data_IF_018101446108
#
_entry.id   IF_018101446108
#
_cell.length_a   1.000
_cell.length_b   1.000
_cell.length_c   1.000
_cell.angle_alpha   90.00
_cell.angle_beta   90.00
_cell.angle_gamma   90.00
#
_symmetry.space_group_name_H-M   'P 1'
#
loop_
_entity.id
_entity.type
_entity.pdbx_description
1 polymer ?
#
# COMPACT_ATOMS: atom_id res chain seq x y z
N UNK A 1 6.95 -12.41 -15.87
CA UNK A 1 6.54 -12.88 -17.12
C UNK A 1 8.36 -13.34 -17.80
N UNK A 2 8.30 -14.30 -18.00
CA UNK A 2 9.46 -15.01 -18.72
C UNK A 2 10.06 -14.24 -19.85
N UNK A 3 11.31 -13.70 -19.91
CA UNK A 3 12.72 -13.58 -21.19
C UNK A 3 13.08 -14.83 -21.05
N UNK A 4 12.71 -15.69 -22.40
CA UNK A 4 14.10 -16.70 -23.19
C UNK A 4 14.77 -16.13 -23.70
N UNK A 5 15.89 -16.03 -23.20
CA UNK A 5 17.10 -16.27 -24.24
C UNK A 5 17.20 -17.57 -24.66
N UNK A 6 16.92 -17.10 -26.50
CA UNK A 6 17.40 -18.57 -27.52
C UNK A 6 18.59 -17.63 -28.08
N UNK A 7 19.54 -18.49 -27.70
CA UNK A 7 20.84 -18.71 -28.26
C UNK A 7 20.58 -19.59 -29.71
N UNK A 8 20.40 -19.09 -30.79
CA UNK A 8 20.57 -19.76 -32.24
C UNK A 8 22.06 -20.18 -32.44
N UNK A 9 22.31 -21.68 -32.12
CA UNK A 9 23.50 -22.22 -32.65
C UNK A 9 23.65 -22.15 -34.15
N UNK A 10 25.26 -21.53 -34.53
CA UNK A 10 25.29 -21.84 -35.72
C UNK A 10 26.41 -22.51 -36.08
N UNK A 11 25.83 -24.04 -36.24
CA UNK A 11 26.81 -25.15 -36.95
C UNK A 11 27.19 -24.89 -38.31
N UNK A 12 28.20 -24.95 -39.22
CA UNK A 12 28.87 -25.14 -40.28
C UNK A 12 28.94 -25.84 -41.23
N UNK A 13 28.11 -25.92 -42.00
CA UNK A 13 28.07 -27.48 -42.93
C UNK A 13 29.21 -27.78 -43.19
N UNK A 14 29.29 -29.19 -42.92
CA UNK A 14 30.12 -30.70 -43.43
C UNK A 14 29.96 -30.37 -45.28
N UNK A 15 30.99 -30.17 -45.68
CA UNK A 15 31.07 -30.83 -47.26
C UNK A 15 31.90 -32.00 -47.26
N UNK A 16 31.56 -32.90 -47.62
CA UNK A 16 32.14 -34.02 -47.80
C UNK A 16 32.46 -34.34 -49.41
N UNK A 17 33.78 -34.68 -49.43
CA UNK A 17 34.35 -34.81 -50.46
C UNK A 17 34.93 -36.19 -50.16
N UNK A 18 34.20 -37.66 -50.75
CA UNK A 18 34.30 -38.60 -50.82
C UNK A 18 34.32 -39.09 -52.29
N UNK A 19 35.59 -39.60 -52.97
CA UNK A 19 36.24 -39.64 -54.53
C UNK A 19 37.21 -40.04 -54.04
N UNK A 20 37.11 -41.57 -53.97
CA UNK A 20 38.28 -42.58 -54.41
C UNK A 20 39.03 -42.09 -56.10
N UNK A 21 40.14 -42.30 -55.71
CA UNK A 21 41.00 -42.37 -56.85
C UNK A 21 42.58 -42.36 -56.54
N UNK A 22 43.01 -43.68 -56.39
CA UNK A 22 44.03 -44.52 -56.90
C UNK A 22 45.43 -43.98 -57.02
N UNK A 23 46.41 -43.70 -55.85
CA UNK A 23 47.55 -43.56 -56.21
C UNK A 23 48.41 -44.42 -56.66
N UNK A 24 48.74 -44.50 -57.84
CA UNK A 24 49.05 -45.81 -59.09
C UNK A 24 50.76 -45.47 -58.78
N UNK A 25 51.04 -47.03 -59.09
CA UNK A 25 52.43 -47.34 -58.59
C UNK A 25 53.83 -46.84 -59.12
N UNK A 26 54.83 -47.30 -58.14
CA UNK A 26 56.05 -46.78 -59.04
C UNK A 26 56.47 -48.01 -60.53
N UNK A 27 57.00 -47.17 -60.94
CA UNK A 27 57.02 -48.08 -62.62
C UNK A 27 58.02 -49.39 -62.29
N UNK A 28 56.86 -50.31 -62.43
CA UNK A 28 57.32 -51.59 -62.62
C UNK A 28 57.52 -51.63 -64.17
N UNK A 29 59.20 -51.87 -64.06
CA UNK A 29 59.48 -52.30 -65.38
C UNK A 29 59.02 -53.66 -66.38
N UNK A 30 58.21 -53.52 -67.26
CA UNK A 30 58.11 -54.54 -68.09
C UNK A 30 58.68 -55.43 -68.40
N UNK A 31 58.65 -57.05 -67.95
CA UNK A 31 59.42 -57.74 -68.37
C UNK A 31 59.35 -58.30 -69.85
N UNK A 32 60.25 -58.42 -70.55
CA UNK A 32 60.23 -58.95 -71.83
C UNK A 32 59.20 -59.85 -72.47
N UNK A 33 58.64 -58.70 -73.64
CA UNK A 33 57.78 -58.79 -74.38
C UNK A 33 58.15 -60.09 -75.70
N UNK A 34 57.34 -61.36 -74.68
CA UNK A 34 57.01 -62.10 -75.62
C UNK A 34 56.43 -62.27 -77.15
N UNK A 35 57.27 -61.98 -78.15
CA UNK A 35 56.15 -61.92 -79.34
C UNK A 35 55.76 -63.25 -79.59
N UNK A 36 54.21 -62.84 -79.29
CA UNK A 36 53.43 -64.02 -79.94
C UNK A 36 52.91 -63.31 -81.40
N UNK A 37 53.24 -64.27 -82.54
CA UNK A 37 52.19 -63.24 -83.83
C UNK A 37 50.70 -63.84 -84.17
N UNK A 38 49.94 -63.03 -84.81
CA UNK A 38 48.79 -63.13 -85.46
C UNK A 38 47.21 -63.26 -85.21
N UNK A 39 46.53 -62.39 -85.59
CA UNK A 39 45.11 -62.91 -85.86
C UNK A 39 43.87 -62.40 -84.85
N UNK A 40 43.69 -61.52 -84.57
CA UNK A 40 42.34 -61.41 -84.27
C UNK A 40 41.56 -60.06 -84.88
N UNK A 41 41.29 -60.30 -85.78
CA UNK A 41 40.52 -58.92 -86.23
C UNK A 41 39.88 -57.96 -85.77
N UNK A 42 40.58 -56.65 -85.58
CA UNK A 42 40.57 -55.74 -85.04
C UNK A 42 39.23 -55.25 -85.73
N UNK A 43 38.01 -55.86 -85.22
CA UNK A 43 36.85 -54.94 -85.65
C UNK A 43 36.39 -53.33 -85.13
N UNK A 44 37.36 -52.70 -84.90
CA UNK A 44 37.29 -51.65 -84.23
C UNK A 44 37.57 -50.68 -84.39
N UNK A 45 36.96 -49.49 -84.85
CA UNK A 45 36.59 -47.89 -85.50
C UNK A 45 37.89 -47.66 -86.01
N UNK A 46 38.88 -47.52 -85.27
CA UNK A 46 40.18 -47.24 -85.20
C UNK A 46 41.67 -47.96 -85.38
N UNK A 47 41.45 -49.31 -86.32
CA UNK A 47 42.10 -50.52 -86.84
C UNK A 47 42.50 -50.18 -88.25
N UNK A 48 43.62 -50.17 -88.59
CA UNK A 48 44.12 -50.55 -90.20
C UNK A 48 44.23 -52.16 -90.29
N UNK A 49 43.69 -51.92 -91.95
CA UNK A 49 44.64 -53.33 -92.29
C UNK A 49 46.54 -53.25 -92.13
N UNK A 50 46.97 -54.73 -91.55
CA UNK A 50 48.12 -54.74 -91.90
C UNK A 50 48.92 -54.44 -92.78
N UNK A 51 48.45 -53.95 -93.93
CA UNK A 51 49.86 -53.51 -95.11
C UNK A 51 49.86 -51.72 -94.77
N UNK A 52 48.70 -51.64 -94.73
CA UNK A 52 48.44 -50.15 -94.49
C UNK A 52 48.92 -49.81 -93.16
N UNK A 53 48.55 -50.17 -92.35
CA UNK A 53 49.16 -50.19 -90.88
C UNK A 53 50.88 -49.73 -90.82
N UNK A 54 51.32 -50.92 -91.28
CA UNK A 54 52.77 -50.65 -91.25
C UNK A 54 53.39 -50.03 -92.82
N UNK A 55 52.92 -49.31 -93.85
CA UNK A 55 53.18 -48.07 -94.48
C UNK A 55 52.93 -46.68 -93.38
N UNK A 56 51.62 -47.07 -92.63
CA UNK A 56 51.91 -45.48 -92.04
C UNK A 56 52.78 -45.31 -90.89
N UNK A 57 52.98 -46.56 -90.36
CA UNK A 57 54.16 -46.68 -89.23
C UNK A 57 55.51 -46.48 -89.51
N UNK A 58 55.91 -46.96 -91.04
CA UNK A 58 57.20 -46.25 -91.44
C UNK A 58 57.58 -44.96 -92.15
N UNK A 59 56.05 -44.68 -92.36
CA UNK A 59 55.94 -43.21 -92.73
C UNK A 59 55.95 -41.95 -91.55
N UNK A 60 55.23 -42.63 -90.27
CA UNK A 60 55.78 -41.53 -88.89
C UNK A 60 56.83 -42.41 -88.55
N UNK A 61 57.40 -43.47 -88.62
CA UNK A 61 59.36 -43.61 -88.37
C UNK A 61 59.75 -42.09 -89.05
N UNK A 62 60.02 -42.24 -90.10
CA UNK A 62 60.50 -41.17 -91.06
C UNK A 62 60.47 -39.86 -90.50
N UNK A 63 59.60 -39.69 -90.46
CA UNK A 63 58.81 -38.44 -89.68
C UNK A 63 58.81 -38.39 -87.99
N UNK A 64 58.97 -39.38 -87.21
CA UNK A 64 59.77 -39.14 -86.49
C UNK A 64 61.45 -38.78 -86.24
N UNK A 65 61.87 -39.50 -87.18
CA UNK A 65 63.60 -39.51 -87.54
C UNK A 65 63.81 -37.74 -88.12
N UNK A 66 62.81 -37.43 -89.16
CA UNK A 66 63.69 -36.05 -89.65
C UNK A 66 62.97 -34.91 -88.58
N UNK A 67 61.75 -35.27 -87.81
CA UNK A 67 61.79 -34.45 -86.64
C UNK A 67 62.69 -34.32 -85.46
N UNK A 68 63.02 -35.36 -85.52
CA UNK A 68 64.35 -35.65 -84.55
C UNK A 68 65.52 -34.81 -84.75
N UNK A 69 66.21 -34.75 -86.00
CA UNK A 69 67.36 -34.37 -87.03
C UNK A 69 66.54 -33.18 -86.63
N UNK A 70 65.43 -32.35 -86.91
CA UNK A 70 65.28 -31.24 -86.72
C UNK A 70 65.55 -30.48 -85.53
N UNK A 71 65.11 -31.26 -84.72
CA UNK A 71 65.13 -30.94 -82.70
C UNK A 71 66.71 -31.06 -82.58
N UNK A 72 67.57 -31.95 -82.95
CA UNK A 72 68.98 -32.06 -82.25
C UNK A 72 70.06 -31.04 -83.20
N UNK A 73 69.63 -30.72 -84.58
CA UNK A 73 69.97 -29.59 -85.34
C UNK A 73 69.98 -28.41 -84.88
N UNK A 74 68.90 -27.84 -84.55
CA UNK A 74 68.13 -26.74 -83.79
C UNK A 74 69.05 -25.99 -82.96
N UNK A 75 70.19 -26.37 -83.02
CA UNK A 75 71.59 -25.94 -81.49
C UNK A 75 70.62 -24.41 -81.12
N UNK A 76 70.69 -23.48 -81.86
CA UNK A 76 70.18 -22.22 -81.31
C UNK A 76 69.09 -22.14 -80.26
N UNK A 77 67.95 -22.61 -80.53
CA UNK A 77 66.58 -22.38 -79.86
C UNK A 77 67.08 -23.32 -78.81
N UNK A 78 67.85 -24.41 -78.67
CA UNK A 78 68.38 -25.30 -77.79
C UNK A 78 69.38 -24.80 -76.90
N UNK A 79 70.24 -23.48 -77.01
CA UNK A 79 70.54 -22.62 -76.19
C UNK A 79 69.89 -21.44 -75.70
N UNK A 80 69.13 -20.65 -76.80
CA UNK A 80 67.96 -19.89 -75.90
C UNK A 80 67.31 -20.55 -74.95
N UNK A 81 66.61 -21.42 -75.42
CA UNK A 81 65.96 -22.65 -74.36
C UNK A 81 66.69 -22.65 -72.55
N UNK A 82 67.95 -22.82 -73.16
CA UNK A 82 68.75 -23.37 -71.78
C UNK A 82 69.15 -21.84 -70.84
N UNK A 83 69.46 -21.06 -71.85
CA UNK A 83 69.63 -19.59 -71.39
C UNK A 83 68.19 -19.09 -70.66
N UNK A 84 67.18 -19.23 -70.73
CA UNK A 84 66.13 -18.70 -70.46
C UNK A 84 65.48 -19.77 -69.20
N UNK A 85 65.83 -20.72 -69.15
CA UNK A 85 65.92 -22.09 -68.01
C UNK A 85 67.35 -21.86 -66.61
N UNK A 86 68.08 -21.10 -66.84
CA UNK A 86 69.57 -20.93 -66.53
C UNK A 86 69.12 -20.53 -65.22
N UNK A 87 68.42 -19.73 -64.45
CA UNK A 87 68.04 -19.69 -63.20
C UNK A 87 67.14 -21.07 -62.52
N UNK A 88 66.49 -21.86 -62.90
CA UNK A 88 65.75 -22.92 -62.75
C UNK A 88 66.88 -23.61 -62.27
N UNK A 89 67.92 -24.28 -64.04
CA UNK A 89 68.92 -25.10 -63.58
C UNK A 89 69.78 -24.55 -62.50
N UNK A 90 70.46 -23.39 -62.08
CA UNK A 90 70.91 -22.77 -60.83
C UNK A 90 70.53 -23.64 -60.24
N UNK A 91 68.89 -23.34 -59.58
CA UNK A 91 68.58 -23.21 -58.52
C UNK A 91 68.72 -24.67 -58.17
N UNK A 92 68.01 -25.86 -59.21
CA UNK A 92 68.36 -27.00 -59.34
C UNK A 92 70.06 -27.84 -58.71
N UNK A 93 70.70 -27.11 -59.39
CA UNK A 93 72.51 -27.24 -59.46
C UNK A 93 72.60 -27.27 -57.98
N UNK A 94 71.70 -26.21 -56.94
CA UNK A 94 72.31 -25.59 -55.29
C UNK A 94 71.07 -25.66 -54.36
N UNK A 95 70.66 -27.20 -55.28
CA UNK A 95 69.59 -26.90 -54.03
C UNK A 95 68.52 -26.05 -53.26
N UNK A 96 68.40 -25.39 -54.39
CA UNK A 96 67.54 -24.20 -54.21
C UNK A 96 66.12 -24.74 -53.88
N UNK A 97 65.40 -24.79 -52.74
CA UNK A 97 63.88 -25.06 -52.62
C UNK A 97 63.04 -24.18 -54.00
N UNK A 98 62.79 -25.05 -54.93
CA UNK A 98 61.75 -24.38 -55.49
C UNK A 98 60.24 -24.54 -55.55
N UNK A 99 59.48 -22.95 -56.02
CA UNK A 99 58.17 -23.38 -55.14
C UNK A 99 57.33 -24.62 -55.42
N UNK A 100 56.56 -25.42 -54.63
CA UNK A 100 55.72 -26.62 -54.90
C UNK A 100 54.70 -25.87 -56.11
N UNK A 101 55.00 -26.74 -57.12
CA UNK A 101 54.39 -26.16 -58.59
C UNK A 101 52.82 -26.10 -58.10
N UNK A 102 52.07 -24.47 -58.20
CA UNK A 102 51.02 -24.09 -58.00
C UNK A 102 50.76 -23.57 -59.52
N UNK A 103 49.68 -23.75 -60.06
CA UNK A 103 49.27 -23.85 -61.39
C UNK A 103 50.31 -23.37 -62.62
N UNK A 104 49.99 -24.24 -63.47
CA UNK A 104 50.64 -24.26 -64.60
C UNK A 104 50.63 -22.64 -65.25
N UNK A 105 49.80 -22.15 -65.12
CA UNK A 105 49.43 -20.13 -64.81
C UNK A 105 50.26 -19.07 -64.40
N UNK A 106 50.71 -19.97 -63.29
CA UNK A 106 51.03 -18.95 -61.90
C UNK A 106 52.05 -18.18 -62.53
N UNK A 107 52.74 -18.51 -63.41
CA UNK A 107 54.24 -17.92 -63.92
C UNK A 107 53.70 -17.54 -65.05
N UNK A 108 53.16 -16.87 -65.34
CA UNK A 108 52.46 -16.76 -66.98
C UNK A 108 51.85 -14.90 -66.59
N UNK A 109 52.83 -13.87 -66.62
CA UNK A 109 52.49 -12.79 -66.18
C UNK A 109 51.54 -12.55 -67.45
N UNK A 110 50.14 -11.76 -67.26
CA UNK A 110 48.93 -11.69 -68.32
C UNK A 110 49.30 -10.61 -69.02
N UNK A 111 50.27 -9.84 -68.72
CA UNK A 111 50.71 -8.23 -69.18
C UNK A 111 51.78 -8.53 -70.25
N UNK A 112 52.51 -10.03 -70.04
CA UNK A 112 53.67 -10.04 -70.77
C UNK A 112 54.37 -11.12 -71.24
N UNK A 113 53.14 -11.76 -72.15
CA UNK A 113 52.56 -12.97 -72.64
C UNK A 113 53.74 -13.26 -73.60
N UNK A 114 54.13 -11.50 -74.61
CA UNK A 114 55.42 -11.22 -75.19
C UNK A 114 56.45 -12.09 -75.60
N UNK A 115 56.87 -12.34 -74.15
CA UNK A 115 58.32 -12.40 -73.65
C UNK A 115 58.65 -14.07 -74.13
N UNK A 116 59.94 -13.65 -74.99
CA UNK A 116 60.97 -14.93 -75.73
C UNK A 116 60.71 -16.13 -74.34
N UNK A 117 61.02 -16.20 -72.90
CA UNK A 117 60.79 -17.34 -72.09
C UNK A 117 59.29 -17.75 -72.64
N UNK A 118 58.69 -17.19 -72.59
CA UNK A 118 57.20 -17.77 -72.59
C UNK A 118 57.18 -18.32 -73.71
N UNK A 119 57.48 -17.59 -74.49
CA UNK A 119 57.49 -17.97 -76.23
C UNK A 119 58.02 -19.74 -76.68
N UNK A 120 59.44 -19.90 -75.99
CA UNK A 120 60.22 -20.68 -75.84
C UNK A 120 59.85 -21.61 -74.92
N UNK A 121 58.86 -21.48 -73.69
CA UNK A 121 58.40 -22.17 -73.32
C UNK A 121 57.68 -23.34 -73.74
N UNK A 122 56.54 -22.90 -74.46
CA UNK A 122 54.90 -22.98 -75.07
C UNK A 122 56.02 -23.88 -76.14
N UNK A 123 56.86 -23.69 -76.97
CA UNK A 123 56.83 -24.00 -78.36
C UNK A 123 57.84 -25.36 -77.75
N UNK A 124 58.62 -25.20 -76.69
CA UNK A 124 59.10 -26.84 -75.87
C UNK A 124 57.89 -27.59 -75.80
N UNK A 125 57.06 -27.03 -75.10
CA UNK A 125 55.65 -28.01 -74.71
C UNK A 125 55.06 -28.46 -75.90
N UNK A 126 54.58 -27.70 -76.88
CA UNK A 126 54.30 -27.99 -78.12
C UNK A 126 54.82 -29.08 -78.96
N UNK A 127 56.60 -28.78 -78.91
CA UNK A 127 57.27 -29.92 -79.85
C UNK A 127 57.01 -31.19 -78.89
N UNK A 128 57.24 -31.34 -77.43
CA UNK A 128 57.54 -32.20 -76.83
C UNK A 128 55.80 -33.60 -77.09
N UNK A 129 54.86 -32.31 -77.01
CA UNK A 129 53.48 -32.67 -77.53
C UNK A 129 53.12 -33.60 -78.72
N UNK A 130 53.83 -32.89 -79.63
CA UNK A 130 53.74 -33.55 -80.97
C UNK A 130 54.97 -34.55 -80.99
N UNK A 131 55.61 -34.93 -80.23
CA UNK A 131 56.85 -35.95 -80.04
C UNK A 131 56.04 -37.01 -79.77
N UNK A 132 54.97 -36.76 -78.34
CA UNK A 132 54.73 -38.05 -77.54
C UNK A 132 53.63 -38.48 -78.41
N UNK A 133 52.51 -37.85 -79.39
CA UNK A 133 51.45 -37.99 -80.30
C UNK A 133 52.10 -38.70 -81.15
N UNK A 134 53.43 -38.52 -81.47
CA UNK A 134 53.72 -39.37 -83.29
C UNK A 134 54.40 -40.66 -82.56
N UNK A 135 55.13 -40.52 -81.37
CA UNK A 135 55.76 -42.21 -80.91
C UNK A 135 54.44 -42.79 -80.27
N UNK A 136 53.67 -42.39 -79.82
CA UNK A 136 52.21 -43.28 -79.24
C UNK A 136 51.66 -43.89 -80.51
N UNK A 137 51.34 -42.79 -81.28
CA UNK A 137 50.35 -43.24 -82.69
C UNK A 137 51.50 -44.08 -83.53
N UNK A 138 52.67 -43.97 -83.58
CA UNK A 138 53.65 -45.28 -83.98
C UNK A 138 53.65 -46.63 -83.37
N UNK A 139 53.64 -46.51 -82.35
CA UNK A 139 53.60 -47.56 -81.30
C UNK A 139 52.45 -48.72 -81.90
N UNK A 140 51.16 -47.92 -81.70
CA UNK A 140 50.14 -48.38 -82.12
C UNK A 140 49.76 -48.84 -83.14
N UNK A 141 50.35 -47.86 -84.06
CA UNK A 141 50.78 -48.80 -85.63
C UNK A 141 51.34 -49.87 -85.86
N UNK A 142 52.23 -49.94 -85.12
CA UNK A 142 53.53 -50.99 -85.34
C UNK A 142 53.08 -52.17 -84.74
N UNK A 143 52.32 -52.08 -83.41
CA UNK A 143 52.12 -53.11 -82.30
C UNK A 143 51.20 -53.37 -82.33
N UNK A 144 49.86 -52.94 -82.80
CA UNK A 144 48.36 -52.86 -82.34
C UNK A 144 47.94 -52.43 -83.16
N UNK A 145 48.37 -52.31 -84.51
CA UNK A 145 47.67 -52.08 -85.86
C UNK A 145 46.76 -51.17 -86.07
N UNK A 146 46.51 -50.12 -85.00
CA UNK A 146 45.71 -49.08 -84.44
C UNK A 146 45.79 -47.48 -84.16
N UNK A 147 45.27 -46.52 -84.56
CA UNK A 147 45.78 -44.99 -84.45
C UNK A 147 44.50 -44.30 -83.20
N UNK A 148 44.18 -45.42 -82.40
CA UNK A 148 43.51 -44.59 -81.37
C UNK A 148 44.02 -44.04 -80.38
N UNK A 149 45.44 -43.87 -80.06
CA UNK A 149 46.05 -42.96 -79.21
C UNK A 149 46.25 -41.56 -79.83
N UNK A 150 45.81 -41.47 -81.17
CA UNK A 150 45.56 -40.40 -81.86
C UNK A 150 44.24 -39.62 -81.79
N UNK A 151 43.50 -40.56 -82.15
CA UNK A 151 42.03 -40.42 -81.90
C UNK A 151 41.23 -39.78 -80.24
N UNK A 152 41.90 -40.31 -79.58
CA UNK A 152 42.09 -40.07 -78.16
C UNK A 152 42.42 -38.88 -77.95
N UNK A 153 43.51 -38.59 -78.32
CA UNK A 153 44.34 -37.30 -78.00
C UNK A 153 43.47 -36.03 -79.04
N UNK A 154 43.15 -36.15 -79.71
CA UNK A 154 42.09 -35.30 -80.73
C UNK A 154 40.81 -35.14 -80.11
N UNK A 155 40.04 -36.07 -79.61
CA UNK A 155 38.84 -35.75 -78.84
C UNK A 155 39.24 -35.08 -77.32
N UNK A 156 40.17 -35.17 -76.73
CA UNK A 156 40.88 -34.69 -75.29
C UNK A 156 40.64 -33.24 -76.01
N UNK A 157 41.70 -32.74 -76.73
CA UNK A 157 41.86 -31.71 -77.68
C UNK A 157 40.32 -30.16 -77.82
N UNK A 158 39.85 -31.37 -78.74
CA UNK A 158 38.15 -31.22 -78.91
C UNK A 158 37.51 -30.69 -77.80
N UNK A 159 37.58 -31.33 -76.51
CA UNK A 159 37.07 -31.41 -75.25
C UNK A 159 37.51 -30.34 -74.58
N UNK A 160 38.98 -29.82 -74.40
CA UNK A 160 39.43 -28.79 -73.81
C UNK A 160 38.83 -27.08 -74.48
N UNK A 161 38.89 -27.45 -75.92
CA UNK A 161 38.31 -26.27 -76.58
C UNK A 161 36.70 -26.10 -75.92
N UNK A 162 36.40 -27.68 -76.20
CA UNK A 162 34.42 -27.21 -75.51
C UNK A 162 34.47 -26.28 -74.75
N UNK A 163 35.26 -27.08 -73.66
CA UNK A 163 35.35 -26.55 -71.91
C UNK A 163 35.91 -24.82 -72.08
N UNK A 164 36.66 -24.69 -72.75
CA UNK A 164 37.57 -22.71 -73.45
C UNK A 164 36.13 -22.21 -73.34
N UNK A 165 35.45 -22.47 -74.79
CA UNK A 165 34.38 -21.85 -74.69
C UNK A 165 33.29 -21.86 -74.04
N UNK A 166 32.83 -22.95 -73.45
CA UNK A 166 32.03 -22.85 -72.09
C UNK A 166 32.36 -22.05 -71.43
N UNK A 167 33.52 -22.12 -70.98
CA UNK A 167 34.03 -20.81 -69.78
C UNK A 167 33.98 -19.25 -70.16
N UNK A 168 34.18 -19.15 -71.30
CA UNK A 168 33.88 -17.61 -72.44
C UNK A 168 32.63 -17.61 -71.85
N UNK A 169 31.51 -18.39 -72.27
CA UNK A 169 30.28 -17.92 -71.97
C UNK A 169 29.90 -17.89 -70.60
N UNK A 170 30.29 -18.60 -69.71
CA UNK A 170 29.83 -18.36 -68.15
C UNK A 170 30.32 -17.02 -67.59
N UNK A 171 31.49 -17.38 -68.28
CA UNK A 171 32.37 -15.60 -68.21
C UNK A 171 31.82 -14.61 -68.23
N UNK A 172 31.08 -14.48 -69.55
CA UNK A 172 30.27 -13.24 -70.12
C UNK A 172 29.35 -13.43 -69.24
N UNK A 173 28.57 -14.33 -68.80
CA UNK A 173 27.30 -14.29 -67.99
C UNK A 173 27.36 -13.64 -67.17
N UNK A 174 28.55 -13.91 -66.29
CA UNK A 174 28.87 -13.77 -64.68
C UNK A 174 29.00 -11.95 -64.83
N UNK A 175 29.75 -11.68 -65.63
CA UNK A 175 29.86 -9.99 -65.69
C UNK A 175 28.98 -9.36 -65.84
N UNK A 176 27.78 -10.21 -66.71
CA UNK A 176 26.35 -9.54 -66.83
C UNK A 176 25.85 -9.81 -65.31
N UNK A 177 26.13 -10.98 -64.50
CA UNK A 177 25.02 -11.03 -63.40
C UNK A 177 25.54 -9.87 -62.35
N UNK A 178 27.32 -9.68 -62.42
CA UNK A 178 27.46 -8.62 -61.45
C UNK A 178 27.37 -7.04 -62.01
N UNK A 179 27.42 -6.84 -63.02
CA UNK A 179 26.63 -5.58 -63.03
C UNK A 179 26.00 -5.18 -62.85
N UNK A 180 24.46 -6.09 -62.61
CA UNK A 180 23.25 -6.38 -62.19
C UNK A 180 22.89 -6.20 -61.14
N UNK A 181 23.57 -7.17 -60.19
CA UNK A 181 23.74 -7.04 -59.17
C UNK A 181 23.83 -5.97 -58.25
N UNK A 182 25.02 -5.36 -58.74
CA UNK A 182 25.87 -3.93 -59.04
C UNK A 182 24.64 -2.35 -58.82
N UNK A 183 23.85 -2.78 -59.57
CA UNK A 183 22.92 -1.65 -59.99
C UNK A 183 21.78 -2.24 -58.78
N UNK A 184 21.58 -3.53 -58.36
CA UNK A 184 20.47 -3.57 -57.77
C UNK A 184 20.76 -3.26 -56.53
N UNK A 185 21.76 -3.58 -55.94
CA UNK A 185 22.83 -2.92 -54.08
C UNK A 185 22.75 -1.83 -54.95
N UNK A 186 22.86 -0.72 -55.52
CA UNK A 186 22.81 0.64 -55.32
C UNK A 186 21.11 1.38 -55.26
N UNK A 187 20.37 0.74 -55.83
CA UNK A 187 19.03 0.94 -55.90
C UNK A 187 18.51 0.63 -54.39
N UNK A 188 18.87 -0.32 -54.04
CA UNK A 188 18.02 -0.81 -52.75
C UNK A 188 18.89 0.24 -51.83
N UNK A 189 20.63 0.61 -51.75
CA UNK A 189 21.11 1.53 -51.02
C UNK A 189 20.36 3.03 -50.98
N UNK A 190 19.98 3.21 -52.21
CA UNK A 190 19.11 4.62 -51.74
C UNK A 190 17.98 4.32 -52.08
N UNK A 191 17.20 3.51 -52.02
CA UNK A 191 15.82 3.04 -51.37
C UNK A 191 15.61 3.36 -50.30
N UNK A 192 16.71 2.67 -49.30
CA UNK A 192 17.13 2.32 -47.93
C UNK A 192 17.56 3.78 -47.61
N UNK A 193 18.05 4.67 -47.89
CA UNK A 193 18.36 6.37 -47.63
C UNK A 193 17.22 6.85 -47.94
N UNK A 194 16.42 6.85 -49.20
CA UNK A 194 15.51 7.70 -48.91
C UNK A 194 13.74 7.49 -48.03
N UNK A 195 14.11 6.12 -47.49
CA UNK A 195 12.92 5.91 -46.80
C UNK A 195 13.19 6.10 -45.06
N UNK A 196 14.48 5.79 -44.98
CA UNK A 196 15.18 6.22 -43.32
C UNK A 196 14.74 7.90 -43.49
N UNK A 197 15.29 8.48 -44.46
CA UNK A 197 14.73 10.35 -44.28
C UNK A 197 13.17 10.56 -44.20
N UNK A 198 12.59 9.70 -45.28
CA UNK A 198 11.15 10.53 -45.07
C UNK A 198 10.43 9.76 -43.57
N UNK A 199 10.78 8.30 -43.29
CA UNK A 199 10.54 8.27 -41.78
C UNK A 199 10.59 8.93 -40.65
N UNK A 200 12.49 9.68 -40.85
CA UNK A 200 13.06 10.31 -39.70
C UNK A 200 12.09 11.88 -39.44
N UNK A 201 11.94 12.25 -40.87
CA UNK A 201 10.67 13.47 -41.06
C UNK A 201 9.73 13.53 -40.26
N UNK A 202 8.62 12.20 -40.65
CA UNK A 202 8.15 11.76 -40.34
C UNK A 202 7.83 11.67 -38.20
N UNK A 203 8.82 10.94 -38.28
CA UNK A 203 9.19 10.57 -36.62
C UNK A 203 9.20 12.55 -35.80
N UNK A 204 10.09 13.17 -36.26
CA UNK A 204 10.39 14.80 -36.16
C UNK A 204 8.76 15.53 -36.02
N UNK A 205 7.98 15.02 -37.19
CA UNK A 205 6.84 15.70 -36.99
C UNK A 205 6.17 15.28 -35.81
N UNK A 206 5.85 13.77 -35.58
CA UNK A 206 5.13 13.07 -34.58
C UNK A 206 5.89 13.77 -32.99
N UNK A 207 6.76 14.01 -33.22
CA UNK A 207 7.45 14.67 -32.01
C UNK A 207 7.46 16.15 -31.60
N UNK A 208 7.18 16.75 -32.58
CA UNK A 208 6.93 18.21 -32.34
C UNK A 208 5.11 17.85 -31.81
N UNK A 209 4.38 17.28 -32.57
CA UNK A 209 2.82 17.13 -32.18
C UNK A 209 2.85 16.19 -30.71
N UNK A 210 3.81 15.81 -30.28
CA UNK A 210 3.70 15.52 -29.02
C UNK A 210 3.87 16.51 -27.53
N UNK A 211 5.18 16.80 -28.10
CA UNK A 211 5.60 18.49 -27.48
C UNK A 211 4.82 19.20 -27.05
N UNK A 212 3.92 19.78 -28.43
CA UNK A 212 3.10 20.85 -28.79
C UNK A 212 1.67 20.38 -27.60
N UNK A 213 1.46 18.99 -27.81
CA UNK A 213 0.21 18.63 -26.81
C UNK A 213 0.71 18.44 -25.76
N UNK A 214 1.48 18.07 -24.89
CA UNK A 214 1.90 18.38 -23.41
C UNK A 214 2.08 20.00 -23.44
N UNK A 215 2.48 20.37 -23.83
CA UNK A 215 2.70 21.54 -23.29
C UNK A 215 0.70 22.25 -23.65
N UNK A 216 0.28 22.44 -24.79
CA UNK A 216 -0.97 22.65 -24.44
C UNK A 216 -1.71 21.87 -23.11
N UNK A 217 -1.54 21.10 -23.32
CA UNK A 217 -2.24 19.94 -21.60
C UNK A 217 -1.55 20.94 -20.55
N UNK A 218 -0.68 20.82 -19.93
CA UNK A 218 -0.17 22.01 -19.47
C UNK A 218 -0.68 22.94 -19.09
N UNK A 219 -0.73 23.74 -20.02
CA UNK A 219 -1.08 24.95 -19.97
C UNK A 219 -2.67 25.09 -19.48
N UNK A 220 -3.25 24.06 -20.04
CA UNK A 220 -4.83 23.71 -19.54
C UNK A 220 -4.88 23.70 -18.29
N UNK A 221 -3.90 22.50 -18.32
CA UNK A 221 -3.94 22.09 -16.35
C UNK A 221 -4.12 23.66 -15.52
N UNK A 222 -2.89 23.98 -15.52
CA UNK A 222 -2.79 25.32 -14.99
C UNK A 222 -3.85 26.73 -14.96
N UNK A 223 -4.32 26.67 -15.99
CA UNK A 223 -5.40 27.61 -16.46
C UNK A 223 -6.52 26.98 -15.34
N UNK A 224 -7.21 25.72 -15.39
CA UNK A 224 -7.88 25.08 -14.85
C UNK A 224 -7.74 25.14 -13.07
N UNK A 225 -6.58 25.16 -12.53
CA UNK A 225 -6.61 24.85 -11.16
C UNK A 225 -6.11 26.74 -10.88
N UNK A 226 -6.06 27.25 -11.85
CA UNK A 226 -6.32 28.82 -11.32
C UNK A 226 -7.32 29.12 -11.31
N UNK A 227 -8.24 28.73 -12.20
CA UNK A 227 -9.81 29.01 -12.28
C UNK A 227 -10.94 28.37 -11.09
N UNK A 228 -10.59 27.25 -10.70
CA UNK A 228 -10.71 26.75 -9.65
C UNK A 228 -10.59 27.17 -8.38
N UNK A 229 -8.88 27.67 -8.34
CA UNK A 229 -8.72 27.99 -6.81
C UNK A 229 -9.54 30.10 -6.92
N UNK A 230 -9.46 30.74 -8.15
CA UNK A 230 -10.30 31.51 -7.37
C UNK A 230 -11.82 31.67 -8.06
N UNK A 231 -12.68 30.65 -8.21
CA UNK A 231 -14.08 30.45 -7.99
C UNK A 231 -14.15 29.73 -6.24
N UNK A 232 -13.29 28.95 -5.90
CA UNK A 232 -13.08 28.78 -4.35
C UNK A 232 -12.97 29.55 -3.50
N UNK A 233 -12.28 30.42 -3.39
CA UNK A 233 -11.98 32.27 -3.06
C UNK A 233 -13.48 32.58 -3.09
N UNK A 234 -13.82 33.00 -4.07
CA UNK A 234 -15.08 33.45 -4.39
C UNK A 234 -15.95 32.97 -3.91
N UNK A 235 -16.34 31.65 -3.67
CA UNK A 235 -17.56 31.32 -2.65
C UNK A 235 -17.35 31.45 -1.29
N UNK A 236 -15.71 31.07 -0.96
CA UNK A 236 -15.52 31.34 0.90
C UNK A 236 -15.70 32.70 1.00
N UNK A 237 -15.52 33.91 0.04
CA UNK A 237 -15.60 35.37 0.58
C UNK A 237 -17.42 35.66 0.49
N UNK A 238 -18.19 34.96 -0.19
CA UNK A 238 -19.27 35.08 -0.34
C UNK A 238 -20.04 34.21 0.53
N UNK A 239 -19.64 33.10 1.38
CA UNK A 239 -20.18 32.60 2.71
C UNK A 239 -19.47 33.98 3.56
N UNK A 240 -18.09 34.31 3.65
CA UNK A 240 -17.83 35.10 5.08
C UNK A 240 -18.67 36.06 5.07
N UNK A 241 -18.91 36.51 3.94
CA UNK A 241 -19.40 38.00 3.61
C UNK A 241 -21.56 37.99 4.20
N UNK A 242 -22.24 36.65 3.96
CA UNK A 242 -23.08 36.31 4.20
C UNK A 242 -23.45 35.99 5.55
N UNK A 243 -22.17 34.76 6.05
CA UNK A 243 -22.16 34.67 7.70
C UNK A 243 -21.52 35.85 8.40
N UNK A 244 -21.00 37.12 8.28
CA UNK A 244 -20.52 37.15 9.45
C UNK A 244 -21.73 38.38 9.87
N UNK A 245 -22.24 38.80 9.36
CA UNK A 245 -23.49 39.55 10.07
C UNK A 245 -24.50 38.89 11.19
N UNK A 246 -24.84 37.88 10.74
CA UNK A 246 -25.12 36.44 11.92
C UNK A 246 -24.16 36.19 12.86
N UNK A 247 -22.89 36.04 12.29
CA UNK A 247 -22.07 35.74 13.48
C UNK A 247 -21.75 36.64 13.97
N UNK A 248 -21.93 37.83 13.77
CA UNK A 248 -21.12 39.12 14.64
C UNK A 248 -22.51 39.69 15.67
N UNK A 249 -24.01 39.26 15.49
CA UNK A 249 -24.77 39.27 16.15
C UNK A 249 -24.92 38.40 16.76
N UNK A 250 -24.71 37.05 16.59
CA UNK A 250 -24.38 35.79 17.69
C UNK A 250 -23.48 36.47 18.92
N UNK A 251 -22.64 36.61 18.28
CA UNK A 251 -21.09 37.38 19.50
C UNK A 251 -21.84 38.29 20.08
N UNK A 252 -22.79 39.08 19.74
CA UNK A 252 -22.97 40.23 20.12
C UNK A 252 -24.12 39.85 21.89
N UNK A 253 -25.08 39.18 21.09
CA UNK A 253 -25.91 38.55 22.21
C UNK A 253 -25.41 37.22 23.04
N UNK A 254 -24.58 36.63 23.13
CA UNK A 254 -23.77 36.30 24.02
C UNK A 254 -22.95 36.80 25.23
N UNK A 255 -22.38 37.96 24.48
CA UNK A 255 -22.18 39.08 25.61
C UNK A 255 -22.73 39.95 26.15
N UNK A 256 -24.13 40.12 25.52
CA UNK A 256 -25.15 40.39 26.35
C UNK A 256 -25.50 39.34 27.27
N UNK A 257 -26.29 38.16 26.84
CA UNK A 257 -26.37 37.01 27.91
C UNK A 257 -25.21 37.06 28.72
N UNK A 258 -23.95 36.97 28.55
CA UNK A 258 -23.10 36.60 29.96
C UNK A 258 -23.22 37.88 30.75
N UNK A 259 -23.24 39.09 30.40
CA UNK A 259 -23.49 40.30 31.45
C UNK A 259 -24.68 40.25 31.95
N UNK A 260 -25.94 39.94 31.25
CA UNK A 260 -27.17 39.63 32.17
C UNK A 260 -27.20 38.54 33.21
N UNK A 261 -26.17 37.42 32.94
CA UNK A 261 -26.00 36.50 34.23
C UNK A 261 -25.05 37.00 35.25
N UNK A 262 -24.54 37.57 34.69
CA UNK A 262 -23.92 38.78 36.36
C UNK A 262 -24.78 38.80 37.06
N UNK A 263 -24.95 40.03 35.73
CA UNK A 263 -25.99 41.01 37.01
C UNK A 263 -26.83 39.99 38.14
N UNK A 264 -27.75 39.36 37.12
CA UNK A 264 -28.66 38.28 38.17
C UNK A 264 -27.95 37.56 39.32
N UNK A 265 -26.62 36.88 39.00
CA UNK A 265 -26.38 36.63 40.35
C UNK A 265 -25.76 37.86 41.14
N UNK A 266 -25.41 38.79 41.11
CA UNK A 266 -25.43 39.98 42.34
C UNK A 266 -26.91 40.10 42.66
N UNK A 267 -27.68 40.25 41.69
CA UNK A 267 -29.16 40.86 42.09
C UNK A 267 -29.24 39.31 43.05
N UNK A 268 -29.30 37.94 42.80
CA UNK A 268 -29.70 37.24 43.97
C UNK A 268 -29.06 37.40 45.08
N UNK A 269 -27.36 37.46 44.82
CA UNK A 269 -26.79 37.47 45.97
C UNK A 269 -27.03 38.93 46.97
N UNK A 270 -27.79 39.82 46.79
CA UNK A 270 -27.88 41.01 47.31
C UNK A 270 -29.28 40.28 47.91
N UNK A 271 -30.28 39.91 47.33
CA UNK A 271 -30.87 39.60 47.70
C UNK A 271 -30.96 38.15 49.22
N UNK A 272 -30.55 37.45 48.73
CA UNK A 272 -30.09 36.74 49.78
C UNK A 272 -29.25 37.22 51.25
N UNK A 273 -28.54 38.31 50.95
CA UNK A 273 -27.74 39.18 51.93
C UNK A 273 -28.99 39.42 52.60
N UNK A 274 -30.08 40.40 52.11
CA UNK A 274 -31.60 40.72 52.94
C UNK A 274 -31.98 40.43 53.33
N UNK A 275 -32.77 39.07 53.18
CA UNK A 275 -33.06 38.11 53.66
C UNK A 275 -32.74 37.94 54.81
N UNK A 276 -31.04 37.22 54.56
CA UNK A 276 -30.40 36.88 56.11
C UNK A 276 -30.44 38.14 57.12
N UNK A 277 -30.06 39.06 56.85
CA UNK A 277 -30.01 40.68 57.60
C UNK A 277 -31.70 40.80 58.06
N UNK A 278 -32.65 40.47 57.11
CA UNK A 278 -34.18 40.14 57.81
C UNK A 278 -34.78 39.27 58.81
N UNK A 279 -34.05 37.87 58.22
CA UNK A 279 -34.34 36.98 59.72
C UNK A 279 -33.49 37.28 60.61
N UNK A 280 -32.14 37.74 60.89
CA UNK A 280 -31.35 37.90 62.25
C UNK A 280 -32.24 39.06 62.90
N UNK A 281 -32.85 40.11 62.15
CA UNK A 281 -33.67 41.02 62.71
C UNK A 281 -34.76 40.34 63.47
N UNK A 282 -35.31 39.60 62.73
CA UNK A 282 -36.56 38.31 62.85
C UNK A 282 -36.14 37.79 64.44
N UNK A 283 -35.00 37.16 63.94
CA UNK A 283 -34.59 36.39 65.54
C UNK A 283 -34.18 36.89 66.51
N UNK A 284 -33.31 38.28 66.45
CA UNK A 284 -33.18 39.11 67.46
C UNK A 284 -34.86 39.68 68.15
N UNK A 285 -35.91 40.10 67.44
CA UNK A 285 -37.05 40.14 68.00
C UNK A 285 -37.55 38.80 69.00
N UNK A 286 -37.87 37.87 68.16
CA UNK A 286 -38.03 36.38 68.42
C UNK A 286 -37.66 36.14 70.06
N UNK A 287 -36.13 36.36 70.24
CA UNK A 287 -35.03 36.47 71.45
C UNK A 287 -35.59 37.60 72.23
N UNK A 288 -36.19 38.70 71.91
CA UNK A 288 -36.54 39.61 72.53
C UNK A 288 -37.78 39.50 73.26
N UNK A 289 -39.10 38.90 72.63
CA UNK A 289 -40.70 38.36 72.80
C UNK A 289 -40.32 37.11 73.96
N UNK A 290 -39.13 36.43 73.90
CA UNK A 290 -39.30 34.97 74.88
C UNK A 290 -38.53 35.68 76.00
N UNK A 291 -37.48 36.42 75.95
CA UNK A 291 -37.27 37.28 77.36
C UNK A 291 -38.14 38.10 78.01
N UNK A 292 -38.54 38.87 77.17
CA UNK A 292 -39.68 39.69 77.65
C UNK A 292 -41.05 38.93 78.82
N UNK A 293 -41.45 37.80 77.75
CA UNK A 293 -42.29 36.88 78.06
C UNK A 293 -41.95 35.82 79.57
N UNK A 294 -40.97 35.73 79.43
CA UNK A 294 -40.32 35.15 80.71
C UNK A 294 -40.06 35.73 82.10
N UNK A 295 -39.91 37.13 81.73
CA UNK A 295 -39.84 38.04 82.57
C UNK A 295 -41.00 38.78 83.07
N UNK A 296 -42.60 38.37 82.43
CA UNK A 296 -43.69 39.10 83.04
C UNK A 296 -44.11 37.35 83.55
N UNK A 297 -43.96 36.33 82.97
CA UNK A 297 -44.28 34.94 83.46
C UNK A 297 -43.35 34.76 84.85
N UNK A 298 -42.60 35.71 85.17
CA UNK A 298 -41.56 35.54 86.38
C UNK A 298 -42.14 36.35 87.40
N UNK A 299 -42.70 37.36 87.22
CA UNK A 299 -43.69 38.34 87.99
C UNK A 299 -45.23 37.97 88.11
N UNK A 300 -45.87 37.11 87.10
CA UNK A 300 -46.86 36.54 87.50
C UNK A 300 -46.99 35.48 88.62
N UNK A 301 -45.99 34.70 88.34
CA UNK A 301 -45.55 33.90 89.25
C UNK A 301 -44.93 34.58 91.06
N UNK A 302 -44.28 35.24 90.89
CA UNK A 302 -43.84 36.26 91.83
C UNK A 302 -45.41 36.39 92.58
N UNK A 303 -46.16 37.33 92.00
CA UNK A 303 -47.55 38.07 92.37
C UNK A 303 -48.60 36.53 92.95
N UNK A 304 -48.66 35.36 92.32
CA UNK A 304 -49.15 34.29 92.43
C UNK A 304 -48.72 33.97 94.08
N UNK A 305 -47.65 33.87 94.25
CA UNK A 305 -46.57 33.70 95.33
C UNK A 305 -47.18 33.52 96.51
N UNK A 306 -46.83 35.54 96.25
CA UNK A 306 -47.63 36.66 97.25
C UNK A 306 -48.81 36.33 98.10
N UNK A 307 -49.70 35.75 96.95
CA UNK A 307 -51.12 35.94 96.71
C UNK A 307 -51.45 35.06 97.81
N UNK A 308 -50.71 33.81 97.32
CA UNK A 308 -51.03 32.09 98.26
C UNK A 308 -50.69 32.61 99.87
N UNK A 309 -49.37 33.10 99.89
CA UNK A 309 -48.84 33.75 100.98
C UNK A 309 -49.85 34.26 102.34
N UNK A 310 -50.45 35.36 101.57
CA UNK A 310 -51.68 36.15 102.06
C UNK A 310 -52.89 34.93 102.07
N UNK A 311 -53.16 34.40 101.12
CA UNK A 311 -54.18 33.16 101.50
C UNK A 311 -53.73 32.19 102.54
N UNK A 312 -53.02 31.49 102.88
CA UNK A 312 -52.77 30.88 103.46
C UNK A 312 -52.35 31.47 105.50
N UNK A 313 -52.13 32.91 105.19
CA UNK A 313 -52.51 33.28 106.60
C UNK A 313 -53.49 33.74 107.06
N UNK A 314 -54.13 34.21 105.95
CA UNK A 314 -55.92 34.63 106.10
C UNK A 314 -56.85 33.04 106.55
N UNK A 315 -56.04 32.26 105.99
CA UNK A 315 -56.49 30.17 106.51
C UNK A 315 -56.27 29.96 107.68
N UNK A 316 -55.24 30.31 108.24
CA UNK A 316 -54.63 30.72 109.81
C UNK A 316 -55.24 31.12 111.06
N UNK A 317 -55.70 32.33 109.73
CA UNK A 317 -56.29 33.60 110.68
C UNK A 317 -57.74 32.73 110.64
N UNK A 318 -58.61 32.53 109.79
CA UNK A 318 -59.75 31.45 110.15
C UNK A 318 -59.74 30.34 110.92
N UNK A 319 -59.22 29.74 110.74
CA UNK A 319 -58.92 28.48 111.82
C UNK A 319 -58.78 29.55 113.31
N UNK A 320 -58.14 29.99 113.27
CA UNK A 320 -57.99 30.68 115.25
C UNK A 320 -58.95 31.15 115.43
N UNK A 321 -59.97 32.17 114.54
CA UNK A 321 -60.99 32.91 115.07
C UNK A 321 -62.04 31.73 115.10
N UNK A 322 -62.27 30.44 114.43
CA UNK A 322 -63.35 29.39 114.50
C UNK A 322 -62.96 28.69 115.57
N UNK A 323 -61.14 28.39 116.22
CA UNK A 323 -61.34 27.81 117.57
C UNK A 323 -62.15 28.40 118.52
N UNK A 324 -61.75 30.09 118.74
CA UNK A 324 -62.28 31.10 119.52
C UNK A 324 -63.72 31.20 119.25
N UNK A 325 -64.17 31.13 118.32
CA UNK A 325 -66.00 30.94 118.23
C UNK A 325 -66.33 29.85 118.67
N UNK A 326 -65.81 28.50 118.66
CA UNK A 326 -66.37 27.54 119.00
C UNK A 326 -66.19 27.47 120.57
N UNK A 327 -64.92 28.47 121.52
CA UNK A 327 -65.35 28.63 122.52
C UNK A 327 -65.75 29.09 123.14
N UNK A 328 -66.49 30.56 122.28
CA UNK A 328 -67.53 31.40 122.68
C UNK A 328 -69.22 30.58 122.44
N UNK A 329 -69.05 30.15 122.06
CA UNK A 329 -70.55 28.95 121.54
C UNK A 329 -70.57 27.93 122.94
N UNK A 330 -69.26 27.41 123.48
CA UNK A 330 -69.38 26.62 124.53
C UNK A 330 -69.67 26.75 125.92
N UNK A 331 -69.36 28.15 126.02
CA UNK A 331 -69.39 29.39 126.75
C UNK A 331 -71.15 29.33 126.91
N UNK A 332 -71.43 29.94 125.69
CA UNK A 332 -73.20 30.20 125.73
C UNK A 332 -74.11 29.73 126.09
N UNK A 333 -73.43 28.05 125.23
CA UNK A 333 -74.39 26.97 125.62
C UNK A 333 -74.48 26.73 127.57
N UNK A 334 -73.29 27.06 128.07
CA UNK A 334 -73.49 26.69 129.73
C UNK A 334 -73.99 27.93 130.03
N UNK A 335 -74.25 28.97 129.31
CA UNK A 335 -75.15 30.04 130.19
C UNK A 335 -76.81 29.64 129.75
N UNK A 336 -77.04 29.39 129.05
CA UNK A 336 -78.48 28.84 128.92
C UNK A 336 -78.78 28.05 129.12
N UNK A 337 -78.02 26.71 129.17
CA UNK A 337 -78.59 25.56 130.14
C UNK A 337 -79.06 26.01 131.60
N UNK A 338 -77.93 27.18 132.13
CA UNK A 338 -78.19 27.31 133.41
C UNK A 338 -79.46 28.32 133.95
N UNK A 339 -79.77 29.08 132.71
CA UNK A 339 -81.33 29.75 132.66
C UNK A 339 -82.46 28.60 132.52
N UNK A 340 -82.05 28.01 131.54
CA UNK A 340 -83.55 26.88 131.71
C UNK A 340 -83.74 26.05 132.66
N UNK A 341 -82.70 26.05 133.48
CA UNK A 341 -83.10 25.22 134.49
C UNK A 341 -83.73 26.07 135.64
N UNK A 342 -83.62 27.37 135.56
CA UNK A 342 -83.98 28.43 137.11
C UNK A 342 -85.64 28.52 136.25
N UNK A 343 -85.61 28.82 135.38
CA UNK A 343 -87.22 28.98 134.64
C UNK A 343 -88.34 27.70 134.73
N UNK A 344 -87.42 26.38 134.73
CA UNK A 344 -88.11 25.11 134.84
C UNK A 344 -88.65 25.15 136.57
N UNK A 345 -87.79 25.26 137.17
CA UNK A 345 -88.35 25.89 138.35
C UNK A 345 -89.33 26.66 138.90
N UNK A 346 -89.34 27.53 138.61
CA UNK A 346 -89.82 28.80 138.62
C UNK A 346 -91.40 28.72 137.99
N UNK A 347 -91.46 27.79 136.80
CA UNK A 347 -92.81 27.93 136.19
C UNK A 347 -93.76 26.33 136.79
N UNK A 348 -93.38 25.31 137.38
CA UNK A 348 -93.11 24.68 138.26
C UNK A 348 -94.10 24.90 139.69
N UNK A 349 -93.43 26.09 140.32
CA UNK A 349 -94.19 26.47 141.70
C UNK A 349 -95.08 27.30 140.96
N UNK A 350 -95.37 27.76 140.51
CA UNK A 350 -97.06 28.39 139.62
C UNK A 350 -97.77 27.95 138.97
N UNK A 351 -97.40 26.46 138.56
CA UNK A 351 -98.47 25.99 138.36
C UNK A 351 -99.11 25.22 139.99
N UNK A 352 -98.52 25.17 140.75
CA UNK A 352 -99.39 24.28 141.94
C UNK A 352 -99.52 24.99 142.81
N UNK A 353 -99.45 26.58 142.72
CA UNK A 353 -100.25 27.72 143.13
C UNK A 353 -101.51 28.08 142.47
N UNK A 354 -102.05 28.09 140.94
CA UNK A 354 -103.14 27.97 140.51
C UNK A 354 -103.93 26.72 140.92
N UNK A 355 -103.78 26.08 140.96
CA UNK A 355 -104.41 24.83 141.05
C UNK A 355 -105.01 24.63 142.70
N UNK A 356 -104.26 25.27 143.15
CA UNK A 356 -105.14 25.43 144.96
C UNK A 356 -105.86 26.50 145.03
N UNK A 357 -106.03 27.92 144.17
CA UNK A 357 -106.84 28.63 144.26
C UNK A 357 -108.29 28.63 143.60
N UNK A 358 -107.92 27.40 142.47
CA UNK A 358 -109.08 26.85 141.73
C UNK A 358 -109.99 26.04 142.56
N UNK A 359 -109.72 24.91 143.55
CA UNK A 359 -110.15 24.01 144.21
C UNK A 359 -110.97 24.92 145.62
N UNK A 360 -109.94 25.66 146.08
CA UNK A 360 -110.92 26.84 146.75
C UNK A 360 -111.93 27.96 146.55
N UNK A 361 -112.27 27.99 145.07
CA UNK A 361 -113.28 28.83 145.07
C UNK A 361 -114.32 27.86 144.47
N UNK A 362 -114.19 26.31 144.38
CA UNK A 362 -115.47 25.54 144.04
C UNK A 362 -116.38 25.33 145.35
N UNK A 363 -115.33 25.31 146.25
CA UNK A 363 -115.80 24.85 147.57
C UNK A 363 -116.83 26.29 148.38
N UNK A 364 -116.53 26.99 147.53
CA UNK A 364 -117.51 28.71 148.12
C UNK A 364 -118.87 28.61 147.23
N UNK A 365 -118.95 27.94 146.44
CA UNK A 365 -120.07 28.09 145.69
C UNK A 365 -121.23 27.28 145.91
N UNK A 366 -121.06 26.37 146.54
CA UNK A 366 -121.77 25.18 146.56
C UNK A 366 -122.36 25.04 148.15
N UNK A 367 -122.09 26.22 149.24
CA UNK A 367 -122.41 26.26 150.42
C UNK A 367 -122.38 24.85 151.18
N UNK A 368 -121.64 24.02 151.57
CA UNK A 368 -121.18 23.01 152.39
C UNK A 368 -120.61 23.58 153.11
N UNK A 369 -121.06 24.32 154.11
CA UNK A 369 -119.93 24.61 155.57
C UNK A 369 -119.37 23.57 155.85
N UNK A 370 -118.82 23.88 157.10
CA UNK A 370 -118.29 25.51 157.67
C UNK A 370 -117.24 26.14 157.51
N UNK A 371 -117.19 27.65 157.55
CA UNK A 371 -116.00 28.91 157.92
C UNK A 371 -115.51 28.08 159.06
N UNK A 372 -114.32 27.68 159.65
CA UNK A 372 -113.76 28.99 160.65
C UNK A 372 -112.06 27.84 160.64
N UNK A 373 -111.07 29.14 161.53
CA UNK A 373 -110.05 30.00 160.88
C UNK A 373 -108.52 29.47 161.13
N UNK A 374 -107.46 29.96 160.40
CA UNK A 374 -106.62 30.88 161.80
C UNK A 374 -104.94 29.61 161.56
N UNK A 375 -104.33 30.92 161.56
CA UNK A 375 -102.73 30.81 162.03
C UNK A 375 -101.70 29.66 161.30
N UNK A 376 -100.89 30.48 161.05
CA UNK A 376 -99.06 30.13 161.57
C UNK A 376 -98.41 29.57 162.46
N UNK A 377 -97.21 29.73 162.59
CA UNK A 377 -95.79 30.30 162.36
C UNK A 377 -94.65 30.02 162.00
N UNK A 378 -94.15 30.12 161.28
CA UNK A 378 -92.69 31.66 161.50
C UNK A 378 -91.37 30.24 161.80
N UNK A 379 -90.36 30.59 161.06
CA UNK A 379 -88.86 30.91 160.81
C UNK A 379 -87.85 29.82 162.07
N UNK A 380 -86.47 30.02 161.40
CA UNK A 380 -85.71 30.90 161.52
C UNK A 380 -84.17 30.80 160.90
N UNK A 381 -83.62 31.67 159.72
CA UNK A 381 -82.36 31.89 160.18
C UNK A 381 -81.39 31.24 159.68
N UNK A 382 -79.97 31.36 158.74
CA UNK A 382 -79.17 32.55 158.07
C UNK A 382 -78.28 32.55 158.99
N UNK A 383 -77.05 32.39 157.99
CA UNK A 383 -75.06 33.10 158.22
C UNK A 383 -74.31 32.42 157.22
N UNK A 384 -74.80 33.24 155.99
CA UNK A 384 -73.57 34.39 155.65
C UNK A 384 -71.47 33.04 156.15
N UNK A 385 -70.76 33.96 155.42
CA UNK A 385 -70.23 34.40 154.59
C UNK A 385 -68.46 34.96 154.78
N UNK A 386 -67.51 34.86 153.29
CA UNK A 386 -65.98 35.20 153.22
C UNK A 386 -65.21 34.97 153.60
N UNK A 387 -64.19 34.70 153.04
CA UNK A 387 -63.43 35.40 152.06
C UNK A 387 -62.19 34.96 151.30
N UNK A 388 -61.78 34.59 150.19
CA UNK A 388 -61.26 35.71 149.63
C UNK A 388 -61.39 35.47 147.98
#
# INVERSE_FOLDING_TARGET
>A
MSLHSTSRHFIPPAFGIEGNGRIGNPLTIPSVVQIKPKTTACQNKYCLKYLYSELFATAIEDAIIAYRILAESNSEMRIQKTLSDMPILLAKKYSVEQPAFADELDSIDANNLKCTSYKLNKLNNDRLLFSDILIATYLGLSLLENWKALADRNNDHASIERNRLNLIEEEAKNRNNLRELMKQYRQQRNHIKSVTYDTNVVIEHLKSQVEDSAINAEARSRYMDGWQRARTEQHVQMINDVEASPTNSIEYYKHRMDSEQRVHHEIELLLNIKIGEILAKVESWMNKYDADMEKIELKIQHKQNEHQKIFDKRVELEETLEKHQKLMQNWQKFKDDREEARLFEEKMNNAAVTVQSWWRGLLVRLELGPYKPVNKPVKPAEKKKKTK
#
